data_IF_201141907661
#
_entry.id   IF_201141907661
#
_cell.length_a   1.000
_cell.length_b   1.000
_cell.length_c   1.000
_cell.angle_alpha   90.00
_cell.angle_beta   90.00
_cell.angle_gamma   90.00
#
_symmetry.space_group_name_H-M   'P 1'
#
loop_
_entity.id
_entity.type
_entity.pdbx_description
1 polymer ?
#
# COMPACT_ATOMS: atom_id res chain seq x y z
N UNK A 1 0.45 27.77 8.75
CA UNK A 1 0.78 26.60 8.89
C UNK A 1 2.16 26.48 7.93
N UNK A 2 3.01 25.38 8.95
CA UNK A 2 4.49 24.90 8.10
C UNK A 2 3.92 23.17 7.94
N UNK A 3 3.59 22.96 6.54
CA UNK A 3 3.85 21.34 6.05
C UNK A 3 5.10 21.41 6.04
N UNK A 4 5.32 20.18 6.44
CA UNK A 4 6.43 19.08 6.80
C UNK A 4 6.46 18.27 5.13
N UNK A 5 7.17 18.87 4.44
CA UNK A 5 7.05 18.03 3.37
C UNK A 5 7.30 16.71 3.01
N UNK A 6 8.88 16.57 3.99
CA UNK A 6 9.84 15.86 4.09
C UNK A 6 9.34 14.55 4.66
N UNK A 7 8.64 14.53 5.78
CA UNK A 7 7.91 13.72 6.88
C UNK A 7 6.96 13.22 6.38
N UNK A 8 5.82 14.00 4.99
CA UNK A 8 4.93 13.51 4.33
C UNK A 8 5.25 12.30 3.40
N UNK A 9 6.63 12.63 2.34
CA UNK A 9 7.05 11.65 1.86
C UNK A 9 7.26 10.61 2.30
N UNK A 10 8.19 10.84 3.43
CA UNK A 10 9.19 9.40 4.63
C UNK A 10 7.24 8.58 4.59
N UNK A 11 6.52 9.11 5.50
CA UNK A 11 5.29 8.45 5.77
C UNK A 11 4.72 7.74 4.36
N UNK A 12 4.37 8.27 3.29
CA UNK A 12 3.88 7.51 1.73
C UNK A 12 5.23 6.76 1.52
N UNK A 13 6.36 6.73 1.74
CA UNK A 13 7.50 5.18 1.23
C UNK A 13 7.13 4.65 2.55
N UNK A 14 7.13 4.68 3.32
CA UNK A 14 6.89 3.60 4.14
C UNK A 14 5.09 2.88 4.08
N UNK A 15 4.22 3.06 3.76
CA UNK A 15 2.99 3.01 3.77
C UNK A 15 3.19 1.74 1.93
N UNK A 16 3.94 2.72 0.92
CA UNK A 16 4.61 1.71 -0.49
C UNK A 16 5.26 0.29 0.19
N UNK A 17 6.34 0.84 1.01
CA UNK A 17 6.84 -1.05 1.51
C UNK A 17 6.00 -1.52 2.11
N UNK A 18 5.26 -1.25 2.97
CA UNK A 18 4.10 -1.81 3.83
C UNK A 18 3.01 -3.03 2.70
N UNK A 19 2.90 -1.93 1.96
CA UNK A 19 1.97 -2.81 0.61
C UNK A 19 2.82 -3.86 -0.34
N UNK A 20 4.06 -3.43 -0.49
CA UNK A 20 4.79 -4.41 -1.32
C UNK A 20 5.17 -6.06 -0.23
N UNK A 21 5.88 -5.49 1.00
CA UNK A 21 5.77 -6.58 1.41
C UNK A 21 4.37 -7.50 2.02
N UNK A 22 3.62 -6.94 1.68
CA UNK A 22 2.18 -7.66 1.88
C UNK A 22 1.81 -8.57 0.62
N UNK A 23 2.48 -7.75 -0.33
CA UNK A 23 2.05 -8.79 -1.86
C UNK A 23 3.46 -9.63 -2.17
N UNK A 24 4.46 -9.20 -1.34
CA UNK A 24 5.49 -10.54 -1.63
C UNK A 24 5.46 -11.62 -0.44
N UNK A 25 5.56 -11.34 0.02
CA UNK A 25 5.34 -12.33 1.23
C UNK A 25 4.04 -13.03 1.44
N UNK A 26 2.97 -12.54 1.90
CA UNK A 26 1.70 -12.86 1.87
C UNK A 26 1.22 -13.86 0.49
N UNK A 27 1.16 -14.08 -0.64
CA UNK A 27 0.99 -14.57 -1.44
C UNK A 27 1.67 -15.54 -1.54
N UNK A 28 3.04 -15.92 -2.27
CA UNK A 28 3.69 -17.05 -2.29
C UNK A 28 3.77 -18.03 -0.81
N UNK A 29 3.62 -17.58 0.29
CA UNK A 29 2.89 -17.94 1.71
C UNK A 29 1.90 -18.83 1.71
N UNK A 30 0.79 -18.10 1.23
CA UNK A 30 -0.37 -18.41 0.91
C UNK A 30 -0.52 -19.54 -0.07
N UNK A 31 -0.23 -19.30 -1.14
CA UNK A 31 -0.08 -20.62 -2.32
C UNK A 31 0.98 -21.72 -1.92
N UNK A 32 1.76 -21.60 -1.00
CA UNK A 32 2.49 -22.81 -0.93
C UNK A 32 1.43 -23.57 0.76
N UNK A 33 1.07 -22.91 1.17
CA UNK A 33 -0.43 -23.38 2.05
C UNK A 33 -1.33 -23.98 1.13
N UNK A 34 -1.80 -23.73 0.17
CA UNK A 34 -3.06 -23.86 -0.40
C UNK A 34 -2.11 -25.10 -1.31
N UNK A 35 -1.16 -25.38 -1.72
CA UNK A 35 -0.54 -26.27 -2.66
C UNK A 35 -0.19 -28.05 -1.74
N UNK A 36 0.28 -27.62 -0.51
CA UNK A 36 0.45 -28.56 0.74
C UNK A 36 -1.31 -28.91 0.96
N UNK A 37 -2.33 -28.44 1.27
CA UNK A 37 -3.23 -28.75 1.86
C UNK A 37 -4.49 -29.30 0.74
N UNK A 38 -4.31 -28.81 -0.82
CA UNK A 38 -4.85 -29.53 -1.38
C UNK A 38 -4.34 -31.19 -2.06
N UNK A 39 -2.90 -31.28 -1.62
CA UNK A 39 -2.18 -32.60 -1.76
C UNK A 39 -3.07 -33.31 -0.54
N UNK A 40 -2.84 -33.21 0.94
CA UNK A 40 -3.29 -33.92 2.02
C UNK A 40 -4.90 -33.94 2.18
N UNK A 41 -5.53 -33.14 2.11
CA UNK A 41 -6.94 -32.48 2.31
C UNK A 41 -7.97 -32.79 1.07
N UNK A 42 -8.53 -33.75 1.07
CA UNK A 42 -9.13 -34.02 -0.47
C UNK A 42 -10.60 -33.63 0.08
N UNK A 43 -10.94 -33.82 1.54
CA UNK A 43 -12.35 -33.81 1.56
C UNK A 43 -13.32 -32.71 1.35
N UNK A 44 -14.53 -32.62 1.80
CA UNK A 44 -15.48 -31.37 1.75
C UNK A 44 -14.91 -30.40 2.50
N UNK A 45 -14.49 -30.24 3.87
CA UNK A 45 -13.83 -29.57 4.71
C UNK A 45 -12.60 -28.70 4.50
N UNK A 46 -11.75 -29.74 3.83
CA UNK A 46 -10.63 -29.19 2.81
C UNK A 46 -10.39 -28.21 1.78
N UNK A 47 -11.40 -28.28 0.86
CA UNK A 47 -12.06 -27.79 -0.13
C UNK A 47 -12.45 -26.27 0.72
N UNK A 48 -13.40 -26.25 1.74
CA UNK A 48 -14.01 -24.95 2.34
C UNK A 48 -12.86 -24.20 2.85
N UNK A 49 -11.92 -24.64 3.66
CA UNK A 49 -10.97 -24.47 4.15
C UNK A 49 -9.92 -23.67 2.76
N UNK A 50 -9.47 -24.29 1.94
CA UNK A 50 -8.76 -23.41 0.50
C UNK A 50 -9.17 -22.48 0.01
N UNK A 51 -10.97 -22.70 0.14
CA UNK A 51 -11.76 -21.19 -0.42
C UNK A 51 -11.35 -20.12 0.74
N UNK A 52 -11.54 -20.56 1.85
CA UNK A 52 -11.18 -19.29 3.24
C UNK A 52 -10.00 -18.52 2.72
N UNK A 53 -9.05 -19.43 2.25
CA UNK A 53 -7.60 -18.82 1.99
C UNK A 53 -7.69 -18.24 0.76
N UNK A 54 -8.22 -18.39 -0.05
CA UNK A 54 -8.56 -17.71 -1.57
C UNK A 54 -9.16 -16.24 -1.16
N UNK A 55 -10.24 -16.33 -0.10
CA UNK A 55 -10.73 -15.07 0.05
C UNK A 55 -9.59 -14.18 1.03
N UNK A 56 -9.08 -14.47 2.05
CA UNK A 56 -7.92 -14.10 2.75
C UNK A 56 -6.54 -13.47 1.72
N UNK A 57 -6.54 -14.16 0.78
CA UNK A 57 -5.53 -13.83 -0.22
C UNK A 57 -6.15 -12.33 -0.85
N UNK A 58 -7.06 -12.87 -1.46
CA UNK A 58 -7.79 -11.65 -2.13
C UNK A 58 -8.07 -10.00 -1.26
N UNK A 59 -8.14 -10.53 -0.05
CA UNK A 59 -8.55 -9.25 1.44
C UNK A 59 -7.04 -8.65 1.35
N UNK A 60 -6.16 -8.97 1.24
CA UNK A 60 -4.68 -8.86 1.49
C UNK A 60 -4.14 -8.18 0.77
N UNK A 61 -4.51 -8.44 -0.94
CA UNK A 61 -4.32 -7.58 -2.31
C UNK A 61 -5.42 -6.43 -1.96
N UNK A 62 -6.73 -6.41 -1.44
CA UNK A 62 -6.89 -4.91 -1.55
C UNK A 62 -6.66 -4.07 -0.58
N UNK A 63 -5.86 -4.79 0.71
CA UNK A 63 -5.22 -4.40 2.01
C UNK A 63 -3.75 -3.01 0.91
N UNK A 64 -3.35 -4.47 0.40
CA UNK A 64 -2.19 -3.72 -0.03
C UNK A 64 -2.27 -2.26 -1.20
N UNK A 65 -3.43 -2.87 -2.29
CA UNK A 65 -4.02 -1.53 -3.07
C UNK A 65 -4.27 -0.50 -2.15
N UNK A 66 -4.98 -0.75 -1.00
CA UNK A 66 -5.34 0.70 -0.43
C UNK A 66 -4.23 1.71 0.39
N UNK A 67 -3.19 0.50 0.59
CA UNK A 67 -1.99 1.11 0.99
C UNK A 67 -0.88 2.34 -0.06
N UNK A 68 -0.95 1.39 -0.96
CA UNK A 68 -0.81 2.20 -2.14
C UNK A 68 -1.54 3.40 -2.64
N UNK A 69 -2.76 3.28 -2.75
CA UNK A 69 -3.57 4.64 -3.19
C UNK A 69 -3.40 5.26 -1.94
N UNK A 70 -3.10 5.05 -0.72
CA UNK A 70 -3.07 6.38 -0.05
C UNK A 70 -1.29 7.10 0.01
N UNK A 71 -0.34 6.52 -0.42
CA UNK A 71 1.01 6.72 -0.38
C UNK A 71 0.71 7.60 -1.80
N UNK A 72 0.30 7.02 -3.03
CA UNK A 72 0.66 7.93 -3.76
C UNK A 72 -0.48 9.27 -3.78
N UNK A 73 -1.79 8.81 -2.61
CA UNK A 73 -2.24 10.29 -2.91
C UNK A 73 -1.30 11.39 -2.07
N UNK A 74 -0.71 10.87 -0.76
CA UNK A 74 -0.08 11.85 0.27
C UNK A 74 1.46 12.24 -0.59
N UNK A 75 1.88 11.58 -1.49
CA UNK A 75 3.03 12.08 -2.58
C UNK A 75 2.37 13.05 -3.41
N UNK A 76 1.45 13.14 -4.14
CA UNK A 76 0.64 13.83 -4.89
C UNK A 76 0.60 15.59 -4.42
N UNK A 77 -0.12 14.49 -2.90
CA UNK A 77 -0.64 16.27 -2.26
C UNK A 77 0.44 16.69 -1.68
N UNK A 78 1.76 16.57 -1.23
CA UNK A 78 3.09 16.84 -0.59
C UNK A 78 3.63 17.90 -1.53
N UNK A 79 3.82 16.90 -3.30
CA UNK A 79 3.94 18.20 -4.44
C UNK A 79 3.34 19.02 -4.45
N UNK A 80 2.00 19.31 -4.60
CA UNK A 80 0.95 20.28 -4.96
C UNK A 80 1.32 21.49 -4.21
N UNK A 81 1.20 20.94 -2.59
CA UNK A 81 1.76 22.44 -1.64
C UNK A 81 2.98 22.84 -1.74
N UNK A 82 4.07 22.04 -2.07
CA UNK A 82 5.56 22.40 -2.18
C UNK A 82 5.61 23.22 -3.55
N UNK A 83 4.77 23.25 -4.27
CA UNK A 83 4.72 24.11 -5.51
C UNK A 83 4.00 25.30 -5.46
N UNK A 84 2.93 25.15 -3.96
CA UNK A 84 2.50 26.31 -3.84
C UNK A 84 3.03 27.24 -2.93
N UNK A 85 3.90 26.74 -2.24
CA UNK A 85 4.78 27.37 -1.02
C UNK A 85 5.72 28.00 -2.27
N UNK A 86 6.33 27.49 -3.49
CA UNK A 86 7.43 28.10 -3.96
C UNK A 86 6.51 29.70 -5.26
N UNK A 87 5.26 28.81 -5.59
CA UNK A 87 4.93 30.11 -6.59
C UNK A 87 4.46 31.34 -5.11
N UNK A 88 4.19 31.32 -4.51
CA UNK A 88 4.06 32.52 -3.28
C UNK A 88 5.29 33.04 -3.11
N UNK A 89 6.77 32.21 -2.52
CA UNK A 89 8.08 32.85 -2.24
C UNK A 89 8.51 33.66 -3.43
N UNK A 90 7.97 33.14 -4.97
CA UNK A 90 8.34 33.95 -6.16
C UNK A 90 7.55 35.01 -6.28
N UNK A 91 6.08 34.93 -5.58
CA UNK A 91 5.34 36.41 -5.93
C UNK A 91 5.52 37.16 -4.79
N UNK A 92 5.90 36.82 -3.82
CA UNK A 92 6.51 37.48 -2.66
C UNK A 92 7.89 38.14 -2.98
N UNK A 93 8.49 37.51 -3.53
CA UNK A 93 10.05 38.32 -3.88
C UNK A 93 10.42 39.07 -5.47
N UNK A 94 8.95 39.24 -6.48
CA UNK A 94 8.84 40.27 -7.18
C UNK A 94 8.35 41.00 -6.94
N UNK A 95 7.95 40.92 -5.59
CA UNK A 95 6.94 42.60 -5.48
C UNK A 95 8.15 43.63 -4.46
N UNK A 96 9.68 43.43 -4.72
CA UNK A 96 10.10 43.99 -3.74
C UNK A 96 11.23 44.78 -4.97
#
# INVERSE_FOLDING_TARGET
MKFNYQQTMQQAQNLEQLASDLRSKTKPAIGGVKDNLNAAWTGDSGKAFIRFLGEVESDMDAKAKYLKNVSDYLKKTAKKIKQAEEAAKRSAAGIS
#
